data_IF_767265754593
#
_entry.id   IF_767265754593
#
_cell.length_a   1.000
_cell.length_b   1.000
_cell.length_c   1.000
_cell.angle_alpha   90.00
_cell.angle_beta   90.00
_cell.angle_gamma   90.00
#
_symmetry.space_group_name_H-M   'P 1'
#
loop_
_entity.id
_entity.type
_entity.pdbx_description
1 polymer ?
#
# COMPACT_ATOMS: atom_id res chain seq x y z
N UNK A 1 23.67 -46.96 -0.14
CA UNK A 1 23.83 -45.15 0.78
C UNK A 1 22.41 -44.58 0.09
N UNK A 2 21.24 -44.28 0.41
CA UNK A 2 20.91 -43.45 -0.35
C UNK A 2 21.06 -42.22 -0.85
N UNK A 3 20.78 -41.70 -2.23
CA UNK A 3 20.36 -40.61 -2.28
C UNK A 3 19.61 -39.61 -1.87
N UNK A 4 19.67 -38.67 -1.19
CA UNK A 4 18.67 -37.66 -1.02
C UNK A 4 19.18 -36.23 -0.84
N UNK A 5 19.46 -35.47 -3.06
CA UNK A 5 19.53 -34.37 -3.30
C UNK A 5 18.56 -33.45 -2.39
N UNK A 6 19.19 -32.93 -1.39
CA UNK A 6 18.39 -31.32 -1.33
C UNK A 6 17.30 -30.70 -2.15
N UNK A 7 16.37 -31.18 -2.31
CA UNK A 7 15.32 -30.29 -3.59
C UNK A 7 15.06 -29.33 -2.61
N UNK A 8 15.72 -28.21 -3.39
CA UNK A 8 15.64 -26.62 -2.79
C UNK A 8 14.10 -26.70 -3.74
N UNK A 9 13.17 -26.72 -2.88
CA UNK A 9 11.76 -26.60 -3.13
C UNK A 9 11.61 -25.40 -4.13
N UNK A 10 11.64 -25.39 -5.44
CA UNK A 10 11.45 -24.22 -6.24
C UNK A 10 9.85 -23.19 -6.30
N UNK A 11 9.24 -23.20 -5.20
CA UNK A 11 8.13 -22.97 -4.57
C UNK A 11 8.42 -21.80 -3.22
N UNK A 12 9.30 -21.32 -3.35
CA UNK A 12 9.32 -19.62 -2.49
C UNK A 12 8.53 -19.04 -3.26
N UNK A 13 7.21 -18.66 -2.89
CA UNK A 13 6.11 -17.36 -3.28
C UNK A 13 7.47 -16.10 -3.50
N UNK A 14 7.73 -15.92 -4.45
CA UNK A 14 8.84 -14.67 -4.42
C UNK A 14 7.78 -13.31 -4.31
N UNK A 15 8.60 -13.06 -2.87
CA UNK A 15 8.84 -12.00 -1.95
C UNK A 15 7.34 -11.11 -2.51
N UNK A 16 6.60 -11.51 -2.54
CA UNK A 16 4.87 -10.58 -2.39
C UNK A 16 3.89 -11.71 -1.81
N UNK A 17 3.55 -11.32 -0.56
CA UNK A 17 2.50 -12.10 -0.38
C UNK A 17 0.86 -11.11 -1.49
N UNK A 18 0.33 -12.59 -1.41
CA UNK A 18 -0.47 -11.51 -2.59
C UNK A 18 -1.10 -10.78 -1.93
N UNK A 19 -0.76 -9.38 -2.46
CA UNK A 19 -1.50 -7.94 -2.22
C UNK A 19 -2.56 -7.66 -2.69
N UNK A 20 -3.80 -8.72 -3.01
CA UNK A 20 -5.02 -8.40 -3.70
C UNK A 20 -5.58 -7.04 -3.99
N UNK A 21 -5.58 -6.17 -2.90
CA UNK A 21 -6.07 -4.68 -2.65
C UNK A 21 -5.24 -3.72 -2.67
N UNK A 22 -5.71 -2.66 -3.46
CA UNK A 22 -5.05 -1.45 -3.26
C UNK A 22 -6.08 -0.22 -3.04
N UNK A 23 -5.15 0.60 -2.39
CA UNK A 23 -5.15 1.93 -2.11
C UNK A 23 -4.97 3.19 -2.96
N UNK A 24 -5.53 3.82 -3.67
CA UNK A 24 -5.12 5.03 -4.33
C UNK A 24 -5.97 6.54 -4.12
N UNK A 25 -4.80 7.58 -3.46
CA UNK A 25 -4.99 8.78 -3.07
C UNK A 25 -4.05 9.79 -4.22
N UNK A 26 -5.66 10.51 -4.21
CA UNK A 26 -5.55 11.47 -5.43
C UNK A 26 -5.24 12.90 -4.85
N UNK A 27 -4.32 13.62 -5.11
CA UNK A 27 -3.79 15.25 -4.96
C UNK A 27 -4.47 15.91 -6.03
N UNK A 28 -4.98 16.93 -5.23
CA UNK A 28 -6.07 18.38 -6.57
C UNK A 28 -5.08 19.68 -6.06
N UNK A 29 -4.08 19.75 -5.81
CA UNK A 29 -3.60 21.21 -5.75
C UNK A 29 -3.22 21.68 -4.19
N UNK A 30 -3.71 21.45 -3.30
CA UNK A 30 -3.49 21.50 -1.74
C UNK A 30 -2.48 20.82 -1.33
N UNK A 31 -1.34 20.83 -0.51
CA UNK A 31 -0.25 20.40 0.32
C UNK A 31 -1.54 19.73 1.66
N UNK A 32 -1.27 18.00 1.68
CA UNK A 32 -2.05 17.61 2.72
C UNK A 32 -0.85 16.39 2.90
N UNK A 33 -1.68 15.90 3.88
CA UNK A 33 -0.57 14.77 4.45
C UNK A 33 -1.58 13.52 4.77
N UNK A 34 -1.23 12.10 4.25
CA UNK A 34 -2.31 11.24 4.59
C UNK A 34 -1.04 10.13 5.42
N UNK A 35 -2.11 9.23 6.21
CA UNK A 35 -2.31 8.02 6.82
C UNK A 35 -3.04 7.05 6.29
N UNK A 36 -2.18 5.38 5.72
CA UNK A 36 -3.27 4.60 6.01
C UNK A 36 -2.21 3.12 6.83
N UNK A 37 -3.07 2.51 6.89
CA UNK A 37 -3.28 1.19 8.45
C UNK A 37 -3.96 0.37 7.35
N UNK A 38 -3.25 -1.36 7.73
CA UNK A 38 -4.02 -2.13 7.44
C UNK A 38 -4.23 -3.30 8.02
N UNK A 39 -4.87 -3.99 8.61
CA UNK A 39 -4.83 -5.80 9.05
C UNK A 39 -4.59 -6.64 8.22
N UNK A 40 -2.79 -6.11 7.96
CA UNK A 40 -2.27 -7.73 6.74
C UNK A 40 -1.23 -6.56 6.21
N UNK A 41 -0.55 -7.11 5.33
CA UNK A 41 1.06 -5.95 4.77
C UNK A 41 0.39 -5.18 3.85
N UNK A 42 0.83 -3.84 3.80
CA UNK A 42 0.85 -2.87 3.00
C UNK A 42 2.23 -2.39 2.29
N UNK A 43 2.54 -2.63 0.83
CA UNK A 43 3.51 -2.14 0.24
C UNK A 43 3.17 -0.92 -1.04
N UNK A 44 4.73 -0.16 -1.25
CA UNK A 44 4.02 1.17 -2.06
C UNK A 44 4.14 0.10 -3.77
N UNK A 45 3.08 0.68 -4.20
CA UNK A 45 2.77 0.00 -6.12
C UNK A 45 3.42 0.93 -7.03
N UNK A 46 4.04 2.16 -6.57
CA UNK A 46 4.90 2.85 -7.56
C UNK A 46 6.05 3.37 -6.64
N UNK A 47 7.07 4.56 -7.47
CA UNK A 47 8.33 5.24 -6.83
C UNK A 47 8.07 6.61 -5.82
N UNK A 48 6.77 6.48 -5.05
CA UNK A 48 6.31 7.13 -3.78
C UNK A 48 7.28 7.69 -3.29
N UNK A 49 7.17 9.17 -2.64
CA UNK A 49 7.85 9.42 -1.48
C UNK A 49 7.19 9.28 -0.02
N UNK A 50 6.41 8.56 -0.06
CA UNK A 50 6.00 7.99 1.21
C UNK A 50 6.78 6.53 1.91
N UNK A 51 6.41 7.25 3.47
CA UNK A 51 7.56 6.18 4.24
C UNK A 51 6.11 4.68 4.56
N UNK A 52 6.68 3.46 3.76
CA UNK A 52 6.00 2.17 3.78
C UNK A 52 6.75 1.63 5.02
N UNK A 53 6.08 1.16 5.91
CA UNK A 53 6.00 -0.05 6.85
C UNK A 53 5.08 -1.44 6.68
N UNK A 54 5.31 -2.26 7.63
CA UNK A 54 4.71 -3.54 7.15
C UNK A 54 3.39 -3.27 6.93
N UNK A 55 3.03 -2.64 7.90
CA UNK A 55 1.76 -2.83 8.35
C UNK A 55 0.84 -1.12 7.89
N UNK A 56 1.67 0.06 7.18
CA UNK A 56 1.29 1.75 7.27
C UNK A 56 1.90 1.77 6.09
N UNK A 57 1.44 3.23 5.35
CA UNK A 57 1.72 3.71 4.64
C UNK A 57 1.15 5.14 5.18
N UNK A 58 2.46 6.23 5.11
CA UNK A 58 2.55 7.98 5.45
C UNK A 58 3.11 8.04 4.68
N UNK A 59 2.55 9.58 4.04
CA UNK A 59 2.98 10.42 2.94
C UNK A 59 2.53 11.60 3.25
N UNK A 60 3.02 12.97 2.42
CA UNK A 60 2.30 13.76 1.76
C UNK A 60 2.38 14.09 0.03
N UNK A 61 0.56 14.49 0.02
CA UNK A 61 0.82 14.78 -1.51
C UNK A 61 0.12 15.80 -1.86
N UNK A 62 0.39 16.72 -2.97
CA UNK A 62 -0.28 18.16 -3.48
C UNK A 62 -0.79 17.44 -4.58
N UNK A 63 -0.27 17.26 -5.78
CA UNK A 63 -0.51 17.06 -7.08
C UNK A 63 -0.47 15.28 -6.86
N UNK A 64 -1.33 14.46 -8.08
CA UNK A 64 -0.43 13.77 -8.50
C UNK A 64 -1.39 12.11 -8.27
N UNK A 65 -0.60 11.33 -7.68
CA UNK A 65 -1.19 9.86 -7.29
C UNK A 65 -0.50 9.20 -6.80
N UNK A 66 -0.82 8.40 -5.59
CA UNK A 66 0.32 8.29 -4.55
C UNK A 66 -0.76 6.21 -4.58
N UNK A 67 -0.10 5.44 -4.74
CA UNK A 67 -0.71 3.86 -5.28
C UNK A 67 -0.03 3.09 -4.02
N UNK A 68 -0.54 2.38 -3.39
CA UNK A 68 -0.05 1.07 -2.07
C UNK A 68 -0.90 0.12 -2.46
N UNK A 69 -0.22 -1.47 -2.76
CA UNK A 69 -0.61 -2.49 -2.81
C UNK A 69 -1.19 -2.88 -1.26
N UNK A 70 -1.93 -3.79 -0.74
CA UNK A 70 -2.31 -4.14 0.61
C UNK A 70 -2.84 -5.95 0.32
N UNK A 71 -2.70 -6.52 1.53
CA UNK A 71 -3.48 -7.55 1.81
C UNK A 71 -4.44 -6.86 3.33
N UNK A 72 -5.29 -8.56 3.65
CA UNK A 72 -6.04 -7.62 4.65
C UNK A 72 -7.58 -7.12 4.63
N UNK A 73 -7.50 -6.22 5.36
CA UNK A 73 -8.86 -5.05 5.68
C UNK A 73 -8.13 -3.74 5.96
N UNK A 74 -8.53 -2.98 5.25
CA UNK A 74 -8.27 -1.71 5.66
C UNK A 74 -8.65 -1.37 7.10
N UNK A 75 -7.90 -0.99 8.04
CA UNK A 75 -7.81 -1.02 9.18
C UNK A 75 -8.42 0.97 9.41
N UNK A 76 -7.42 1.42 9.08
CA UNK A 76 -7.65 3.10 8.85
C UNK A 76 -7.45 3.50 6.95
N UNK A 77 -7.93 5.18 7.08
CA UNK A 77 -7.46 5.77 6.04
C UNK A 77 -7.84 7.22 6.37
N UNK A 78 -6.69 8.10 6.64
CA UNK A 78 -7.13 9.61 6.71
C UNK A 78 -6.30 10.54 6.08
N UNK A 79 -6.73 11.36 5.75
CA UNK A 79 -6.06 12.44 4.96
C UNK A 79 -6.55 14.10 5.82
N UNK A 80 -5.16 14.67 6.38
CA UNK A 80 -5.22 15.82 6.60
C UNK A 80 -4.83 17.14 5.57
N UNK A 81 -6.20 17.44 5.52
CA UNK A 81 -5.88 18.87 4.41
C UNK A 81 -5.59 20.20 5.71
N UNK A 82 -4.24 20.81 5.98
CA UNK A 82 -4.16 21.88 6.29
C UNK A 82 -5.05 23.14 5.81
N UNK A 83 -5.24 23.31 4.37
CA UNK A 83 -6.06 24.36 3.55
C UNK A 83 -7.22 24.47 3.68
N UNK A 84 -8.09 23.13 3.80
CA UNK A 84 -9.58 22.69 4.00
C UNK A 84 -10.29 23.51 2.15
N UNK A 85 -9.18 23.59 0.79
CA UNK A 85 -9.16 24.29 0.33
C UNK A 85 -9.79 22.98 -0.65
N UNK A 86 -8.97 21.87 -0.81
CA UNK A 86 -8.80 20.87 -2.32
C UNK A 86 -8.49 19.68 -1.40
N UNK A 87 -9.17 19.10 -0.63
CA UNK A 87 -8.92 18.25 0.42
C UNK A 87 -8.65 16.62 -0.89
N UNK A 88 -7.56 15.72 -0.48
CA UNK A 88 -7.11 14.67 -1.94
C UNK A 88 -8.75 13.64 -1.24
N UNK A 89 -8.67 12.36 -2.27
CA UNK A 89 -9.53 11.87 -2.29
C UNK A 89 -9.04 10.28 -2.12
N UNK A 90 -9.02 9.52 -1.30
CA UNK A 90 -9.43 8.21 -1.25
C UNK A 90 -10.19 7.47 -1.81
N UNK A 91 -9.64 6.23 -2.75
CA UNK A 91 -10.20 5.20 -3.53
C UNK A 91 -9.68 3.99 -2.84
N UNK A 92 -10.45 3.01 -2.44
CA UNK A 92 -9.85 1.64 -1.95
C UNK A 92 -10.65 0.61 -2.83
N UNK A 93 -9.78 -0.39 -3.56
CA UNK A 93 -10.32 -1.24 -3.79
C UNK A 93 -9.71 -2.70 -3.79
N UNK A 94 -11.05 -3.83 -3.12
CA UNK A 94 -10.43 -4.73 -2.66
C UNK A 94 -10.68 -5.80 -3.60
N UNK A 95 -9.66 -6.39 -4.29
CA UNK A 95 -9.20 -7.38 -5.42
C UNK A 95 -10.38 -8.77 -5.00
N UNK A 96 -11.03 -8.95 -6.47
CA UNK A 96 -12.19 -9.65 -5.89
C UNK A 96 -11.60 -10.88 -6.02
N UNK A 97 -11.74 -11.86 -4.77
CA UNK A 97 -11.02 -13.26 -5.15
C UNK A 97 -12.09 -14.67 -6.23
#
# INVERSE_FOLDING_TARGET
MARDAATLNGNAPNGHAALPNRVTIVGHGGPASFEITVDGTIEADDDGTAVVSEHAAEGAIETGVARFRFSGDLANAHVLDRTEQQSPTIHVEYGSS
#
